data_IF_417929771001
#
_entry.id   IF_417929771001
#
_cell.length_a   1.000
_cell.length_b   1.000
_cell.length_c   1.000
_cell.angle_alpha   90.00
_cell.angle_beta   90.00
_cell.angle_gamma   90.00
#
_symmetry.space_group_name_H-M   'P 1'
#
loop_
_entity.id
_entity.type
_entity.pdbx_description
1 polymer ?
#
# COMPACT_ATOMS: atom_id res chain seq x y z
N UNK A 1 8.25 12.92 21.02
CA UNK A 1 8.79 13.55 21.38
C UNK A 1 10.43 14.44 20.87
N UNK A 2 10.44 15.61 20.75
CA UNK A 2 11.68 16.43 19.95
C UNK A 2 12.98 15.82 20.68
N UNK A 3 14.03 16.17 20.54
CA UNK A 3 15.49 15.71 20.79
C UNK A 3 15.73 16.10 22.06
N UNK A 4 15.02 17.62 22.10
CA UNK A 4 15.44 18.38 23.21
C UNK A 4 14.04 18.33 24.26
N UNK A 5 13.15 17.38 24.33
CA UNK A 5 12.90 16.84 25.23
C UNK A 5 12.89 15.61 26.02
N UNK A 6 13.53 14.66 24.78
CA UNK A 6 14.57 13.80 25.52
C UNK A 6 15.68 14.32 26.32
N UNK A 7 16.76 14.78 25.97
CA UNK A 7 18.03 15.34 26.95
C UNK A 7 17.24 16.13 27.66
N UNK A 8 15.91 17.05 28.04
CA UNK A 8 15.33 17.42 29.10
C UNK A 8 14.85 17.00 30.07
N UNK A 9 14.24 15.95 29.62
CA UNK A 9 13.68 14.41 30.19
C UNK A 9 14.75 13.62 30.95
N UNK A 10 15.38 13.39 30.26
CA UNK A 10 16.48 11.56 30.65
C UNK A 10 18.06 12.06 30.38
N UNK A 11 18.09 13.58 29.78
CA UNK A 11 19.37 13.67 29.61
C UNK A 11 19.85 12.72 28.44
N UNK A 12 20.47 11.55 28.12
CA UNK A 12 20.02 10.36 27.43
C UNK A 12 19.11 9.46 28.30
N UNK A 13 18.05 9.09 27.17
CA UNK A 13 17.64 7.52 27.09
C UNK A 13 18.02 6.57 27.65
N UNK A 14 18.13 5.56 28.40
CA UNK A 14 19.38 4.29 28.21
C UNK A 14 18.06 3.44 28.74
N UNK A 15 17.01 3.12 29.32
CA UNK A 15 15.74 2.26 29.90
C UNK A 15 14.96 2.55 28.46
N UNK A 16 13.91 1.15 28.36
CA UNK A 16 12.58 1.07 27.65
C UNK A 16 11.60 1.58 28.79
N UNK A 17 11.28 2.76 28.54
CA UNK A 17 10.10 3.72 29.32
C UNK A 17 9.15 3.91 28.90
N UNK A 18 8.40 3.73 28.24
CA UNK A 18 7.26 3.61 27.56
C UNK A 18 6.75 5.46 26.96
N UNK A 19 6.15 5.54 26.92
CA UNK A 19 5.43 7.03 26.86
C UNK A 19 5.03 6.68 25.03
N UNK A 20 5.90 7.76 23.89
CA UNK A 20 4.95 8.31 23.12
C UNK A 20 3.62 8.76 22.39
N UNK A 21 3.21 9.60 21.28
CA UNK A 21 2.07 9.97 20.90
C UNK A 21 1.25 8.95 21.24
N UNK A 22 0.94 7.63 21.57
CA UNK A 22 0.43 6.45 21.84
C UNK A 22 0.45 6.31 23.39
N UNK A 23 1.18 6.28 23.82
CA UNK A 23 1.16 6.51 26.02
C UNK A 23 1.33 4.75 25.68
N UNK A 24 2.18 4.28 25.70
CA UNK A 24 2.85 3.12 25.33
C UNK A 24 3.23 2.76 27.17
N UNK A 25 2.97 1.15 27.16
CA UNK A 25 3.39 0.74 28.32
C UNK A 25 5.25 0.14 28.24
N UNK A 26 5.99 0.04 29.18
CA UNK A 26 7.29 0.00 29.31
C UNK A 26 7.05 -1.11 28.64
N UNK A 27 7.67 -1.46 27.36
CA UNK A 27 7.87 -2.83 26.87
C UNK A 27 6.92 -3.30 25.58
N UNK A 28 5.86 -2.52 25.36
CA UNK A 28 5.09 -2.53 24.89
C UNK A 28 5.32 -2.08 23.63
N UNK A 29 5.29 -3.08 22.19
CA UNK A 29 5.70 -3.07 21.07
C UNK A 29 4.86 -2.58 20.21
N UNK A 30 5.14 -2.04 18.89
CA UNK A 30 4.59 -1.57 18.15
C UNK A 30 4.33 -1.85 16.63
N UNK A 31 3.57 -1.55 15.65
CA UNK A 31 3.34 -2.40 14.46
C UNK A 31 4.53 -3.04 13.48
N UNK A 32 5.75 -2.35 13.79
CA UNK A 32 7.00 -2.98 13.29
C UNK A 32 6.96 -4.30 13.99
N UNK A 33 7.00 -4.77 15.36
CA UNK A 33 7.60 -5.80 15.80
C UNK A 33 6.29 -6.79 15.33
N UNK A 34 4.90 -5.88 15.76
CA UNK A 34 3.74 -7.23 15.35
C UNK A 34 3.73 -7.95 14.13
N UNK A 35 3.90 -6.58 12.84
CA UNK A 35 3.94 -7.60 11.82
C UNK A 35 4.94 -8.13 11.61
N UNK A 36 6.67 -8.34 12.03
CA UNK A 36 7.22 -9.16 12.00
C UNK A 36 7.30 -10.39 12.53
N UNK A 37 6.01 -10.44 13.74
CA UNK A 37 5.21 -11.32 14.20
C UNK A 37 4.07 -12.50 13.55
N UNK A 38 3.49 -11.58 12.86
CA UNK A 38 2.56 -11.68 11.52
C UNK A 38 3.01 -12.59 10.37
N UNK A 39 4.39 -12.46 9.97
CA UNK A 39 5.24 -12.68 9.10
C UNK A 39 5.78 -14.01 9.53
N UNK A 40 6.04 -14.29 10.78
CA UNK A 40 6.64 -15.08 11.15
C UNK A 40 5.73 -16.30 11.58
N UNK A 41 4.74 -15.91 12.15
CA UNK A 41 3.71 -17.22 12.22
C UNK A 41 2.52 -17.60 10.56
N UNK A 42 2.73 -16.37 9.83
CA UNK A 42 2.58 -17.37 8.70
C UNK A 42 3.46 -17.99 7.95
N UNK A 43 4.38 -17.83 7.89
CA UNK A 43 5.76 -18.72 7.42
C UNK A 43 5.84 -20.06 8.36
N UNK A 44 5.49 -20.10 9.66
CA UNK A 44 5.08 -21.44 10.98
C UNK A 44 4.29 -22.11 10.32
N UNK A 45 2.59 -21.60 9.82
CA UNK A 45 1.74 -22.51 9.36
C UNK A 45 1.69 -22.87 8.17
N UNK A 46 2.75 -22.16 7.46
CA UNK A 46 2.73 -22.52 6.02
C UNK A 46 4.02 -22.13 4.75
N UNK A 47 5.25 -23.26 5.59
CA UNK A 47 6.62 -22.94 5.35
C UNK A 47 6.67 -22.93 3.62
N UNK A 48 5.93 -23.98 2.83
CA UNK A 48 5.93 -24.00 1.32
C UNK A 48 5.25 -22.83 0.71
N UNK A 49 4.32 -22.40 1.18
CA UNK A 49 3.39 -21.23 0.74
C UNK A 49 2.79 -20.27 1.35
N UNK A 50 3.56 -19.40 1.99
CA UNK A 50 3.46 -18.80 3.70
C UNK A 50 2.37 -17.61 3.30
N UNK A 51 2.30 -16.99 1.50
CA UNK A 51 1.37 -15.43 2.06
C UNK A 51 0.53 -15.10 2.16
N UNK A 52 -0.73 -16.43 1.92
CA UNK A 52 -1.90 -16.04 1.98
C UNK A 52 -1.98 -16.57 3.89
N UNK A 53 -1.45 -17.29 4.62
CA UNK A 53 -1.52 -17.20 5.64
C UNK A 53 -0.72 -16.22 6.97
N UNK A 54 0.09 -15.40 6.04
CA UNK A 54 0.78 -13.81 6.25
C UNK A 54 -0.32 -13.16 6.36
N UNK A 55 -0.98 -12.91 5.57
CA UNK A 55 -2.10 -11.97 4.72
C UNK A 55 -3.06 -12.68 6.34
N UNK A 56 -3.71 -13.49 6.87
CA UNK A 56 -4.51 -13.99 7.83
C UNK A 56 -3.89 -13.24 8.90
N UNK A 57 -2.61 -13.43 9.47
CA UNK A 57 -2.38 -12.85 10.41
C UNK A 57 -2.07 -11.54 10.51
N UNK A 58 -1.98 -10.92 9.81
CA UNK A 58 -2.26 -9.42 9.42
C UNK A 58 -3.31 -8.84 9.34
N UNK A 59 -4.54 -9.30 9.16
CA UNK A 59 -6.07 -8.98 9.16
C UNK A 59 -6.15 -9.09 10.49
N UNK A 60 -6.40 -10.63 11.21
CA UNK A 60 -6.32 -11.15 12.36
C UNK A 60 -5.71 -9.80 13.61
N UNK A 61 -4.48 -9.45 13.05
CA UNK A 61 -3.08 -8.26 13.92
C UNK A 61 -4.33 -7.13 13.77
N UNK A 62 -4.81 -7.01 12.40
CA UNK A 62 -5.36 -4.96 12.29
C UNK A 62 -6.95 -5.37 13.34
N UNK A 63 -7.56 -6.46 13.13
CA UNK A 63 -8.62 -6.31 13.80
C UNK A 63 -8.66 -5.95 15.25
N UNK A 64 -7.34 -6.57 16.01
CA UNK A 64 -7.46 -6.52 17.39
C UNK A 64 -7.18 -5.00 17.79
N UNK A 65 -6.95 -3.73 17.00
CA UNK A 65 -7.35 -2.48 17.20
C UNK A 65 -6.30 -2.05 18.50
N UNK A 66 -4.91 -2.72 17.79
CA UNK A 66 -3.88 -1.89 18.76
C UNK A 66 -3.72 -0.86 18.35
N UNK A 67 -2.66 0.03 19.32
CA UNK A 67 -2.48 1.69 19.49
C UNK A 67 -2.17 1.91 18.25
N UNK A 68 -1.30 0.99 17.56
CA UNK A 68 0.02 1.27 16.46
C UNK A 68 0.28 0.60 15.01
N UNK A 69 -1.37 0.57 14.79
CA UNK A 69 -1.03 0.76 13.28
C UNK A 69 -0.63 1.82 12.35
N UNK A 70 0.41 2.01 11.61
CA UNK A 70 0.73 3.19 10.68
C UNK A 70 -0.68 3.19 9.79
N UNK A 71 -0.50 4.65 10.02
CA UNK A 71 -2.03 4.89 9.09
C UNK A 71 -1.95 4.12 7.77
N UNK A 72 -1.11 4.19 7.08
CA UNK A 72 -0.97 3.63 5.44
C UNK A 72 -2.02 1.87 5.72
N UNK A 73 -0.98 1.48 6.39
CA UNK A 73 -1.47 -0.39 6.69
C UNK A 73 -2.72 0.02 7.21
N UNK A 74 -3.20 0.50 8.43
CA UNK A 74 -4.65 0.83 8.55
C UNK A 74 -6.08 0.86 7.65
N UNK A 75 -5.64 1.99 6.56
CA UNK A 75 -6.28 2.03 5.66
C UNK A 75 -6.36 0.82 4.71
N UNK A 76 -4.82 0.47 4.67
CA UNK A 76 -4.89 -0.86 3.38
C UNK A 76 -5.92 -2.12 3.83
N UNK A 77 -5.80 -2.39 5.17
CA UNK A 77 -6.13 -3.44 5.34
C UNK A 77 -7.94 -3.24 5.92
N UNK A 78 -8.32 -1.90 6.53
CA UNK A 78 -9.25 -1.54 6.76
C UNK A 78 -10.33 -1.02 5.55
N UNK A 79 -10.05 -0.55 4.39
CA UNK A 79 -10.60 -0.27 3.20
C UNK A 79 -10.20 -1.13 2.13
N UNK A 80 -9.83 -2.18 2.10
CA UNK A 80 -9.45 -3.00 1.20
C UNK A 80 -11.23 -4.08 1.05
N UNK A 81 -12.08 -4.43 2.34
CA UNK A 81 -13.60 -4.46 2.55
C UNK A 81 -14.35 -3.60 1.71
N UNK A 82 -14.02 -2.01 1.98
CA UNK A 82 -15.20 -1.26 1.60
C UNK A 82 -15.14 -1.14 -0.07
N UNK A 83 -13.48 -0.81 -0.90
CA UNK A 83 -13.40 -0.71 -2.14
C UNK A 83 -14.10 -1.77 -2.87
N UNK A 84 -14.60 -2.49 -2.71
CA UNK A 84 -15.55 -3.62 -2.93
C UNK A 84 -17.13 -3.26 -2.78
N UNK A 85 -17.39 -2.08 -2.43
CA UNK A 85 -18.71 -1.95 -1.89
C UNK A 85 -18.97 -0.44 -2.21
N UNK A 86 -18.03 0.35 -2.81
CA UNK A 86 -18.33 1.85 -3.19
C UNK A 86 -18.42 1.71 -4.33
N UNK A 87 -19.79 2.73 -4.36
CA UNK A 87 -19.92 3.14 -5.90
C UNK A 87 -18.90 4.43 -6.06
N UNK A 88 -19.38 4.60 -7.98
CA UNK A 88 -18.23 5.39 -8.54
C UNK A 88 -18.58 7.25 -8.01
N UNK A 89 -19.70 7.58 -7.19
CA UNK A 89 -20.03 8.38 -6.66
C UNK A 89 -19.39 8.82 -5.62
N UNK A 90 -19.05 7.97 -4.87
CA UNK A 90 -18.50 8.14 -3.18
C UNK A 90 -17.10 8.13 -3.17
N UNK A 91 -16.22 8.07 -5.12
CA UNK A 91 -15.12 8.22 -4.85
C UNK A 91 -14.35 9.86 -4.43
N UNK A 92 -13.23 9.94 -3.93
CA UNK A 92 -12.70 11.37 -3.91
C UNK A 92 -11.65 11.04 -4.08
N UNK A 93 -11.26 11.78 -5.76
CA UNK A 93 -10.41 12.26 -6.74
C UNK A 93 -9.19 12.70 -6.08
N UNK A 94 -9.09 12.84 -4.97
CA UNK A 94 -8.05 14.18 -4.44
C UNK A 94 -6.48 13.29 -4.52
N UNK A 95 -5.04 14.57 -4.30
CA UNK A 95 -4.11 14.12 -4.62
C UNK A 95 -3.63 13.96 -3.15
N UNK A 96 -4.55 13.40 -2.36
CA UNK A 96 -4.20 12.81 -0.44
C UNK A 96 -4.36 10.93 -1.17
N UNK A 97 -2.66 10.57 -0.47
CA UNK A 97 -2.35 9.39 -0.95
C UNK A 97 -3.36 8.17 -0.78
N UNK A 98 -4.22 8.86 0.52
CA UNK A 98 -5.32 7.36 0.61
C UNK A 98 -6.40 7.90 -0.53
N UNK A 99 -6.92 8.90 -0.88
CA UNK A 99 -7.89 8.79 -2.04
C UNK A 99 -7.21 8.34 -3.44
N UNK A 100 -5.97 8.89 -3.37
CA UNK A 100 -5.13 7.99 -4.63
C UNK A 100 -5.22 6.63 -4.43
N UNK A 101 -4.84 5.74 -3.50
CA UNK A 101 -4.87 4.61 -3.19
C UNK A 101 -6.41 3.86 -3.46
N UNK A 102 -7.44 4.45 -3.03
CA UNK A 102 -8.97 3.91 -3.22
C UNK A 102 -9.20 4.20 -4.49
N UNK A 103 -8.94 4.97 -5.28
CA UNK A 103 -9.57 5.01 -6.34
C UNK A 103 -8.93 4.28 -7.60
N UNK A 104 -7.62 4.18 -7.17
CA UNK A 104 -6.89 3.05 -8.40
C UNK A 104 -7.02 1.63 -7.60
N UNK A 105 -7.35 1.46 -6.76
CA UNK A 105 -7.76 -0.06 -6.22
C UNK A 105 -9.14 -0.29 -7.26
N UNK A 106 -10.45 0.68 -6.80
CA UNK A 106 -11.52 0.46 -7.73
C UNK A 106 -11.77 0.62 -8.67
N UNK A 107 -10.89 1.50 -9.58
CA UNK A 107 -10.75 0.82 -11.37
C UNK A 107 -10.21 -0.24 -11.61
N UNK A 108 -9.06 -0.86 -10.91
CA UNK A 108 -8.48 -2.22 -11.27
C UNK A 108 -9.89 -2.86 -10.64
N UNK A 109 -10.37 -3.03 -10.12
CA UNK A 109 -11.68 -4.14 -9.49
C UNK A 109 -12.69 -4.29 -10.30
N UNK A 110 -12.98 -2.90 -10.79
CA UNK A 110 -14.21 -2.99 -11.32
C UNK A 110 -14.21 -2.47 -12.91
N UNK A 111 -12.71 -2.98 -12.77
CA UNK A 111 -12.80 -3.17 -15.18
C UNK A 111 -12.37 -4.38 -15.14
N UNK A 112 -11.94 -4.22 -16.60
CA UNK A 112 -11.55 -5.94 -17.09
C UNK A 112 -10.67 -5.90 -18.00
N UNK A 113 -9.50 -4.80 -18.71
CA UNK A 113 -8.78 -4.79 -18.87
C UNK A 113 -7.64 -3.61 -18.39
N UNK A 114 -6.40 -3.91 -18.69
CA UNK A 114 -5.60 -2.26 -18.81
C UNK A 114 -6.25 -1.12 -19.32
N UNK A 115 -6.56 -0.80 -20.48
CA UNK A 115 -6.87 -0.10 -21.16
C UNK A 115 -8.45 0.65 -20.39
N UNK A 116 -9.66 -0.38 -19.75
CA UNK A 116 -10.22 0.29 -19.21
C UNK A 116 -10.00 0.58 -17.85
N UNK A 117 -9.23 0.25 -17.38
CA UNK A 117 -8.48 0.30 -16.05
C UNK A 117 -8.11 1.83 -16.08
N UNK A 118 -6.72 2.32 -16.65
CA UNK A 118 -6.15 3.44 -16.70
C UNK A 118 -7.43 4.64 -17.22
N UNK A 119 -8.59 4.20 -18.36
CA UNK A 119 -9.22 5.25 -18.90
C UNK A 119 -10.08 5.65 -17.50
N UNK A 120 -10.44 4.29 -16.88
CA UNK A 120 -11.37 4.28 -16.19
C UNK A 120 -10.66 5.67 -14.74
N UNK A 121 -9.29 5.24 -14.51
CA UNK A 121 -8.56 6.22 -13.52
C UNK A 121 -8.43 7.93 -13.93
N UNK A 122 -8.25 7.97 -14.98
CA UNK A 122 -8.46 9.33 -15.74
C UNK A 122 -9.73 10.04 -15.80
N UNK A 123 -10.82 9.24 -15.94
CA UNK A 123 -12.14 9.80 -15.90
C UNK A 123 -12.90 10.48 -14.87
N UNK A 124 -11.67 10.04 -13.84
CA UNK A 124 -12.04 10.12 -12.39
C UNK A 124 -12.29 11.54 -11.68
N UNK A 125 -11.12 12.62 -13.21
CA UNK A 125 -11.24 13.87 -12.42
C UNK A 125 -9.96 13.98 -11.39
N UNK A 126 -10.08 15.10 -10.83
CA UNK A 126 -9.14 15.98 -9.68
C UNK A 126 -7.95 15.53 -9.92
N UNK A 127 -7.09 14.76 -8.79
CA UNK A 127 -6.03 14.65 -9.15
C UNK A 127 -5.35 13.07 -10.11
N UNK A 128 -6.11 13.25 -11.36
CA UNK A 128 -6.46 11.98 -12.62
C UNK A 128 -5.05 11.37 -12.54
N UNK A 129 -4.19 12.00 -13.13
CA UNK A 129 -2.70 11.88 -13.70
C UNK A 129 -2.06 11.02 -12.55
N UNK A 130 -1.98 11.28 -11.66
CA UNK A 130 -1.25 10.30 -10.23
C UNK A 130 -2.18 8.84 -10.31
N UNK A 131 -3.83 9.15 -10.16
CA UNK A 131 -4.39 8.00 -9.92
C UNK A 131 -4.08 6.98 -10.99
N UNK A 132 -4.33 7.72 -12.44
CA UNK A 132 -3.98 6.82 -13.52
C UNK A 132 -2.76 5.79 -13.68
N UNK A 133 -1.67 7.09 -12.89
CA UNK A 133 -0.05 6.13 -13.20
C UNK A 133 -0.12 5.05 -11.90
N UNK A 134 -0.85 5.14 -10.26
CA UNK A 134 -0.64 4.39 -9.88
C UNK A 134 -1.67 2.91 -10.47
N UNK A 135 -2.70 3.50 -11.10
CA UNK A 135 -3.91 2.35 -11.45
C UNK A 135 -2.89 1.47 -12.44
N UNK A 136 -2.35 2.40 -13.16
CA UNK A 136 -1.68 2.09 -14.49
C UNK A 136 -0.43 1.02 -14.03
N UNK A 137 0.47 0.98 -13.16
CA UNK A 137 1.77 0.35 -12.27
C UNK A 137 0.78 -1.05 -11.55
N UNK A 138 -0.30 -0.63 -11.49
CA UNK A 138 -0.98 -2.26 -10.95
C UNK A 138 -1.53 -3.07 -12.21
N UNK A 139 -2.73 -2.37 -12.84
CA UNK A 139 -2.72 -3.02 -14.16
C UNK A 139 -1.70 -3.83 -14.89
N UNK A 140 -0.40 -3.02 -15.04
CA UNK A 140 0.57 -3.49 -15.76
C UNK A 140 1.50 -4.80 -15.10
N UNK A 141 1.28 -4.81 -13.97
CA UNK A 141 1.63 -6.07 -12.97
C UNK A 141 0.63 -7.28 -12.93
N UNK A 142 -0.78 -6.57 -13.34
CA UNK A 142 -1.72 -7.72 -13.53
C UNK A 142 -2.05 -8.01 -14.69
N UNK A 143 -2.35 -7.16 -15.89
CA UNK A 143 -2.58 -7.99 -17.35
C UNK A 143 -1.17 -8.05 -17.80
N UNK A 144 0.01 -7.90 -17.62
CA UNK A 144 0.89 -7.53 -18.42
C UNK A 144 1.62 -6.12 -19.39
N UNK A 145 2.42 -6.59 -19.92
CA UNK A 145 2.72 -5.42 -21.24
C UNK A 145 2.20 -5.19 -21.90
N UNK A 146 1.76 -6.74 -22.58
CA UNK A 146 0.83 -6.91 -23.63
C UNK A 146 -0.15 -6.27 -23.91
N UNK A 147 -0.84 -6.08 -22.58
CA UNK A 147 -1.96 -6.00 -22.51
C UNK A 147 -2.16 -4.06 -22.98
N UNK A 148 -0.86 -3.48 -22.57
CA UNK A 148 -1.02 -2.20 -22.75
C UNK A 148 -1.53 -1.68 -24.55
N UNK A 149 -2.09 -1.25 -24.68
CA UNK A 149 -2.29 -0.59 -26.01
C UNK A 149 -1.49 -0.44 -26.71
N UNK A 150 -1.53 -0.69 -27.88
CA UNK A 150 0.10 -0.91 -28.69
C UNK A 150 0.13 0.69 -29.47
N UNK A 151 -1.16 1.24 -29.28
CA UNK A 151 -1.17 2.56 -29.91
C UNK A 151 -0.50 4.20 -28.44
N UNK A 152 -0.95 3.06 -27.64
CA UNK A 152 -0.18 4.18 -26.04
C UNK A 152 1.07 4.22 -25.89
N UNK A 153 1.71 2.50 -26.38
CA UNK A 153 3.15 2.09 -26.41
C UNK A 153 3.88 3.34 -27.20
N UNK A 154 3.61 2.99 -28.57
CA UNK A 154 4.64 4.18 -29.35
C UNK A 154 4.21 5.77 -29.20
N UNK A 155 3.43 6.34 -28.28
CA UNK A 155 3.25 7.33 -27.75
C UNK A 155 4.08 7.49 -26.71
N UNK A 156 4.42 6.66 -25.81
CA UNK A 156 5.32 7.27 -24.50
C UNK A 156 6.80 7.10 -24.82
N UNK A 157 6.95 8.34 -24.96
CA UNK A 157 8.51 9.04 -24.72
C UNK A 157 9.73 8.49 -24.49
N UNK A 158 9.64 7.87 -23.40
CA UNK A 158 10.67 7.33 -22.57
C UNK A 158 10.69 6.27 -22.62
N UNK A 159 9.37 5.01 -24.05
CA UNK A 159 9.54 3.85 -23.86
C UNK A 159 10.44 2.80 -23.42
N UNK A 160 11.56 2.83 -24.34
CA UNK A 160 12.81 2.11 -24.75
C UNK A 160 13.48 2.28 -23.12
N UNK A 161 13.84 3.65 -22.80
CA UNK A 161 14.61 3.35 -21.43
C UNK A 161 13.84 2.84 -20.56
N UNK A 162 12.49 2.47 -20.05
CA UNK A 162 12.00 1.84 -19.45
C UNK A 162 12.14 0.75 -19.34
N UNK A 163 11.91 0.27 -20.73
CA UNK A 163 11.93 -1.48 -21.38
C UNK A 163 13.27 -1.62 -20.83
N UNK A 164 14.17 -1.05 -21.27
CA UNK A 164 15.70 -1.08 -21.05
C UNK A 164 15.72 -1.56 -19.52
N UNK A 165 15.65 -0.39 -18.82
CA UNK A 165 15.49 -1.02 -17.11
C UNK A 165 14.50 -1.69 -16.66
N UNK A 166 13.45 -2.37 -17.05
CA UNK A 166 12.68 -3.74 -16.69
C UNK A 166 13.61 -4.82 -16.76
N UNK A 167 14.02 -5.04 -17.92
CA UNK A 167 14.85 -6.09 -18.34
C UNK A 167 16.45 -6.15 -17.36
N UNK A 168 17.05 -5.04 -17.03
CA UNK A 168 18.17 -5.08 -15.87
C UNK A 168 17.65 -6.12 -14.80
N UNK A 169 16.13 -5.92 -14.48
CA UNK A 169 15.67 -6.48 -13.34
C UNK A 169 15.67 -7.96 -12.68
N UNK A 170 15.31 -8.50 -14.59
CA UNK A 170 15.12 -10.04 -15.01
C UNK A 170 16.27 -10.73 -15.12
N UNK A 171 17.30 -10.24 -15.15
CA UNK A 171 19.12 -10.82 -15.99
C UNK A 171 20.10 -10.70 -15.00
N UNK A 172 19.28 -10.28 -13.60
CA UNK A 172 20.04 -10.68 -12.30
C UNK A 172 19.56 -11.95 -11.77
#
# INVERSE_FOLDING_TARGET
MSKDEIKRKYRYLKDIVGGSCWNLKPGEVTDDTMMTIAVAEGILDNPENPIEDIGKHFIKWYDSKLKDIGNIIRIALGEYKQVFQLSKDELMSTGYVFDTLICALWCLINTSSFEDAVCEAANLGGDADTIADVTGGMAGVYYGYDAIPARWKKKTLVKDQLIYIAQRFFEG
#
